data_IF_515427768197
#
_entry.id   IF_515427768197
#
_cell.length_a   1.000
_cell.length_b   1.000
_cell.length_c   1.000
_cell.angle_alpha   90.00
_cell.angle_beta   90.00
_cell.angle_gamma   90.00
#
_symmetry.space_group_name_H-M   'P 1'
#
loop_
_entity.id
_entity.type
_entity.pdbx_description
1 polymer ?
#
# COMPACT_ATOMS: atom_id res chain seq x y z
N UNK A 1 -27.59 18.43 20.68
CA UNK A 1 -28.04 18.36 19.91
C UNK A 1 -27.00 19.31 18.28
N UNK A 2 -26.75 18.38 17.47
CA UNK A 2 -25.20 19.21 16.72
C UNK A 2 -26.01 19.22 15.69
N UNK A 3 -26.25 20.76 15.24
CA UNK A 3 -26.36 21.03 13.85
C UNK A 3 -25.79 21.41 13.16
N UNK A 4 -25.71 20.15 12.00
CA UNK A 4 -24.17 20.48 10.82
C UNK A 4 -24.75 21.19 10.00
N UNK A 5 -24.97 22.80 9.82
CA UNK A 5 -25.20 23.28 8.91
C UNK A 5 -23.75 24.08 8.37
N UNK A 6 -23.24 22.70 7.29
CA UNK A 6 -22.31 23.19 6.99
C UNK A 6 -22.53 24.38 6.04
N UNK A 7 -22.13 25.17 5.57
CA UNK A 7 -22.12 25.96 4.58
C UNK A 7 -20.66 26.32 4.25
N UNK A 8 -20.05 26.36 3.14
CA UNK A 8 -18.44 26.40 2.77
C UNK A 8 -18.59 27.98 2.25
N UNK A 9 -17.46 29.19 2.55
CA UNK A 9 -17.69 30.00 1.70
C UNK A 9 -16.28 30.51 2.07
N UNK A 10 -15.40 31.18 0.72
CA UNK A 10 -14.71 31.76 0.97
C UNK A 10 -14.01 32.98 1.56
N UNK A 11 -13.03 33.64 2.66
CA UNK A 11 -13.03 34.66 3.24
C UNK A 11 -12.35 35.52 1.86
N UNK A 12 -12.54 36.93 2.39
CA UNK A 12 -13.79 37.14 3.78
C UNK A 12 -14.85 37.04 3.44
N UNK A 13 -15.37 36.34 4.35
CA UNK A 13 -16.68 36.05 4.52
C UNK A 13 -17.95 36.35 5.67
N UNK A 14 -19.13 37.35 5.34
CA UNK A 14 -19.85 37.29 6.65
C UNK A 14 -21.14 36.48 6.53
N UNK A 15 -21.44 36.05 7.68
CA UNK A 15 -22.37 35.19 7.97
C UNK A 15 -23.85 36.09 8.25
N UNK A 16 -24.84 36.19 7.27
CA UNK A 16 -25.61 37.23 7.56
C UNK A 16 -26.75 36.80 9.08
N UNK A 17 -26.75 35.91 9.44
CA UNK A 17 -27.62 35.39 10.57
C UNK A 17 -27.03 33.99 10.82
N UNK A 18 -26.67 34.05 12.74
CA UNK A 18 -26.63 32.85 13.28
C UNK A 18 -26.96 32.59 14.51
N UNK A 19 -27.74 31.59 14.97
CA UNK A 19 -28.63 31.20 16.05
C UNK A 19 -27.77 31.74 17.16
N UNK A 20 -28.32 32.37 18.34
CA UNK A 20 -27.48 32.40 19.52
C UNK A 20 -27.15 31.00 20.28
N UNK A 21 -25.54 30.83 20.48
CA UNK A 21 -25.04 30.07 21.01
C UNK A 21 -23.79 29.51 20.50
N UNK A 22 -23.22 28.34 21.02
CA UNK A 22 -21.80 28.16 20.39
C UNK A 22 -21.27 27.78 19.34
N UNK A 23 -21.01 27.81 18.74
CA UNK A 23 -20.57 27.15 16.83
C UNK A 23 -19.29 27.37 16.80
N UNK A 24 -19.01 26.37 16.42
CA UNK A 24 -17.49 25.94 15.78
C UNK A 24 -17.03 26.17 14.28
N UNK A 25 -16.25 26.83 13.71
CA UNK A 25 -15.71 27.82 12.81
C UNK A 25 -14.95 27.46 12.12
N UNK A 26 -14.43 26.09 11.32
CA UNK A 26 -13.01 25.56 10.97
C UNK A 26 -12.91 26.44 9.46
N UNK A 27 -11.18 26.66 9.85
CA UNK A 27 -10.93 26.95 8.46
C UNK A 27 -9.99 26.54 7.56
N UNK A 28 -9.94 26.26 6.93
CA UNK A 28 -8.95 25.38 5.64
C UNK A 28 -8.99 26.02 4.54
N UNK A 29 -7.11 26.23 4.03
CA UNK A 29 -6.63 26.28 3.30
C UNK A 29 -5.35 25.25 2.64
N UNK A 30 -5.74 24.94 1.18
CA UNK A 30 -4.40 24.09 0.85
C UNK A 30 -3.04 24.48 1.14
N UNK A 31 -2.02 23.44 1.44
CA UNK A 31 -1.28 23.97 1.88
C UNK A 31 -1.02 24.49 3.17
N UNK A 32 -2.08 24.64 4.16
CA UNK A 32 -1.82 24.98 5.54
C UNK A 32 -2.50 24.04 6.44
N UNK A 33 -2.76 24.11 7.88
CA UNK A 33 -2.84 22.94 8.74
C UNK A 33 -4.40 23.53 8.87
N UNK A 34 -5.61 22.66 9.28
CA UNK A 34 -6.55 23.21 9.63
C UNK A 34 -6.66 24.00 10.98
N UNK A 35 -7.35 25.34 11.02
CA UNK A 35 -7.69 25.79 12.29
C UNK A 35 -9.40 25.31 13.06
N UNK A 36 -9.70 25.27 13.79
CA UNK A 36 -10.73 25.62 14.51
C UNK A 36 -10.67 26.45 15.92
N UNK A 37 -11.85 27.35 15.24
CA UNK A 37 -12.68 28.17 16.74
C UNK A 37 -13.64 27.96 16.91
N UNK A 38 -13.70 28.09 18.16
CA UNK A 38 -15.58 27.71 18.78
C UNK A 38 -15.44 29.32 19.34
N UNK A 39 -16.76 29.88 18.83
CA UNK A 39 -17.01 31.29 19.33
C UNK A 39 -18.55 30.71 19.91
N UNK A 40 -18.96 31.71 20.88
CA UNK A 40 -20.42 32.18 21.21
C UNK A 40 -21.03 33.23 20.50
N UNK A 41 -21.79 32.73 19.79
CA UNK A 41 -22.92 34.28 19.36
C UNK A 41 -23.96 34.44 20.08
N UNK A 42 -23.75 36.11 20.60
CA UNK A 42 -25.03 36.68 21.35
C UNK A 42 -25.63 37.30 20.45
N UNK A 43 -26.71 37.74 20.48
CA UNK A 43 -27.92 38.49 19.99
C UNK A 43 -27.23 39.98 19.89
N UNK A 44 -27.63 40.16 18.80
CA UNK A 44 -26.96 41.82 18.12
C UNK A 44 -25.71 42.05 18.41
N UNK A 45 -24.96 41.29 18.69
CA UNK A 45 -23.11 41.16 18.24
C UNK A 45 -22.86 41.06 17.36
N UNK A 46 -21.71 41.76 16.96
CA UNK A 46 -20.74 41.20 15.48
C UNK A 46 -19.62 40.43 16.07
N UNK A 47 -19.02 39.86 15.65
CA UNK A 47 -17.66 39.44 16.28
C UNK A 47 -16.69 38.96 14.44
N UNK A 48 -15.74 39.90 14.44
CA UNK A 48 -14.58 39.62 13.57
C UNK A 48 -13.88 38.53 14.08
N UNK A 49 -13.32 37.69 13.63
CA UNK A 49 -12.93 36.04 13.60
C UNK A 49 -11.56 36.46 12.53
N UNK A 50 -10.14 36.93 13.10
CA UNK A 50 -8.88 36.53 12.72
C UNK A 50 -8.09 35.53 12.86
N UNK A 51 -7.58 34.86 12.11
CA UNK A 51 -7.33 33.25 11.77
C UNK A 51 -5.97 33.04 11.13
N UNK A 52 -4.89 33.06 12.06
CA UNK A 52 -3.29 32.63 11.44
C UNK A 52 -3.45 31.37 10.68
N UNK A 53 -3.20 31.13 9.53
CA UNK A 53 -3.12 29.79 9.69
C UNK A 53 -1.62 29.05 9.50
N UNK A 54 -1.41 27.93 10.15
CA UNK A 54 -0.02 27.77 9.99
C UNK A 54 0.39 26.88 8.48
N UNK A 55 1.59 27.35 7.92
CA UNK A 55 1.66 26.48 6.79
C UNK A 55 2.32 25.12 6.66
N UNK A 56 1.74 24.34 6.10
CA UNK A 56 2.17 22.40 5.90
C UNK A 56 3.75 23.17 5.44
N UNK A 57 5.24 22.11 5.99
CA UNK A 57 6.18 22.23 5.24
C UNK A 57 6.42 20.45 5.23
N UNK A 58 6.90 20.34 4.36
CA UNK A 58 7.56 18.68 3.87
C UNK A 58 9.29 18.82 4.85
N UNK A 59 9.20 18.19 5.81
CA UNK A 59 10.05 17.90 7.08
C UNK A 59 11.65 17.33 6.17
N UNK A 60 11.36 16.13 5.23
CA UNK A 60 12.42 15.28 4.66
C UNK A 60 12.21 15.38 3.21
N UNK A 61 13.07 15.06 2.56
CA UNK A 61 13.07 15.05 1.00
C UNK A 61 12.29 13.93 0.28
N UNK A 62 11.12 14.12 -0.51
CA UNK A 62 10.52 12.85 -1.11
C UNK A 62 11.63 11.96 -2.18
N UNK A 63 12.75 13.37 -2.68
CA UNK A 63 13.08 11.98 -3.24
C UNK A 63 14.55 11.15 -2.90
N UNK A 64 14.58 11.81 -1.48
CA UNK A 64 16.09 10.76 -0.44
C UNK A 64 14.70 9.53 0.07
N UNK A 65 13.22 9.51 0.75
CA UNK A 65 12.40 8.63 0.85
C UNK A 65 12.17 7.65 -0.42
N UNK A 66 11.98 8.26 -1.92
CA UNK A 66 12.39 6.94 -2.91
C UNK A 66 13.19 6.27 -2.88
N UNK A 67 15.02 6.92 -3.02
CA UNK A 67 15.98 6.04 -3.46
C UNK A 67 15.90 5.27 -2.32
N UNK A 68 15.60 5.68 -1.03
CA UNK A 68 15.99 4.78 -0.25
C UNK A 68 14.91 3.70 -0.09
N UNK A 69 13.53 3.53 -0.16
CA UNK A 69 12.74 2.53 -0.88
C UNK A 69 12.69 1.80 -1.71
N UNK A 70 13.43 2.51 -2.75
CA UNK A 70 14.09 2.22 -4.02
C UNK A 70 15.29 0.99 -3.84
N UNK A 71 15.75 1.20 -2.55
CA UNK A 71 17.06 0.11 -2.33
C UNK A 71 16.86 -1.11 -1.85
N UNK A 72 16.10 -1.06 -0.81
CA UNK A 72 15.53 -1.78 0.26
C UNK A 72 14.14 -1.00 0.21
N UNK A 73 13.09 -2.21 0.43
CA UNK A 73 11.79 -2.33 0.73
C UNK A 73 11.31 -1.73 2.43
N UNK A 74 10.68 -0.58 2.19
CA UNK A 74 10.42 -0.15 3.44
C UNK A 74 11.34 1.23 3.97
N UNK A 75 12.53 0.87 3.68
CA UNK A 75 13.49 1.97 4.33
C UNK A 75 13.04 4.16 4.13
N UNK A 76 12.47 3.52 2.86
CA UNK A 76 11.68 5.33 2.59
C UNK A 76 10.36 5.65 4.00
N UNK A 77 9.55 4.26 4.12
CA UNK A 77 8.83 4.76 5.08
C UNK A 77 10.15 4.86 6.74
N UNK A 78 10.61 4.16 6.97
CA UNK A 78 11.43 4.62 8.18
C UNK A 78 12.04 5.64 8.14
N UNK A 79 12.48 6.30 7.23
CA UNK A 79 13.07 7.67 6.58
C UNK A 79 11.91 8.58 7.21
N UNK A 80 10.27 8.51 6.52
CA UNK A 80 9.04 9.33 6.83
C UNK A 80 9.01 9.01 8.00
N UNK A 81 9.39 8.18 9.27
CA UNK A 81 8.59 8.29 10.63
C UNK A 81 7.39 7.10 10.53
N UNK A 82 7.09 6.44 9.41
CA UNK A 82 6.32 5.70 9.45
C UNK A 82 6.81 4.18 9.57
N UNK A 83 6.99 3.76 10.95
CA UNK A 83 7.25 2.60 10.99
C UNK A 83 6.53 1.13 10.98
N UNK A 84 5.21 1.57 11.34
CA UNK A 84 4.41 0.52 10.87
C UNK A 84 4.11 0.12 9.09
N UNK A 85 4.30 0.92 8.48
CA UNK A 85 4.26 0.83 6.84
C UNK A 85 5.23 -0.20 6.57
N UNK A 86 7.00 0.64 7.22
CA UNK A 86 8.05 0.01 6.80
C UNK A 86 8.20 -1.47 7.26
N UNK A 87 7.52 -1.83 8.66
CA UNK A 87 7.47 -3.54 8.95
C UNK A 87 7.00 -3.87 7.50
N UNK A 88 5.19 -3.60 7.20
CA UNK A 88 4.75 -4.35 5.98
C UNK A 88 5.14 -4.25 5.30
N UNK A 89 5.87 -3.57 4.31
CA UNK A 89 6.27 -3.52 3.43
C UNK A 89 7.82 -4.39 2.87
N UNK A 90 8.77 -5.05 4.36
CA UNK A 90 9.55 -5.15 4.72
C UNK A 90 8.86 -6.90 4.74
N UNK A 91 7.90 -7.00 5.58
CA UNK A 91 7.17 -8.48 5.60
C UNK A 91 6.75 -8.75 5.16
N UNK A 92 6.35 -8.34 3.58
CA UNK A 92 5.48 -8.74 2.81
C UNK A 92 6.68 -9.24 1.63
N UNK A 93 7.93 -8.41 1.57
CA UNK A 93 9.01 -8.68 0.33
C UNK A 93 9.24 -10.17 0.68
N UNK A 94 9.72 -10.18 2.34
CA UNK A 94 10.30 -11.37 2.87
C UNK A 94 9.98 -12.19 2.49
N UNK A 95 8.42 -12.34 2.68
CA UNK A 95 7.09 -13.57 2.47
C UNK A 95 6.99 -13.96 1.42
N UNK A 96 6.76 -13.08 0.10
CA UNK A 96 6.75 -13.69 -1.71
C UNK A 96 8.55 -13.72 -1.75
N UNK A 97 9.69 -13.79 -1.43
CA UNK A 97 11.12 -14.03 -1.78
C UNK A 97 10.99 -15.47 -0.68
N UNK A 98 10.38 -15.78 0.10
CA UNK A 98 10.49 -16.98 1.25
C UNK A 98 9.83 -18.15 0.47
N UNK A 99 7.96 -17.31 -0.39
CA UNK A 99 7.55 -18.50 -1.28
C UNK A 99 8.01 -19.01 -2.08
N UNK A 100 8.84 -17.86 -2.98
CA UNK A 100 9.13 -18.34 -4.45
C UNK A 100 10.12 -19.22 -4.13
N UNK A 101 11.15 -19.26 -3.08
CA UNK A 101 12.41 -20.21 -2.95
C UNK A 101 11.77 -21.25 -2.47
N UNK A 102 10.67 -21.87 -1.59
CA UNK A 102 9.96 -22.99 -1.61
C UNK A 102 9.38 -23.13 -2.89
N UNK A 103 8.60 -22.30 -3.84
CA UNK A 103 8.28 -22.97 -4.99
C UNK A 103 9.19 -23.35 -6.00
N UNK A 104 9.96 -23.06 -6.07
CA UNK A 104 11.04 -23.16 -7.06
C UNK A 104 11.72 -24.84 -6.67
N UNK A 105 12.16 -24.67 -5.18
CA UNK A 105 12.63 -26.13 -4.52
C UNK A 105 11.20 -27.09 -5.16
N UNK A 106 10.46 -26.70 -5.22
CA UNK A 106 9.31 -27.97 -5.73
C UNK A 106 8.82 -27.92 -7.06
N UNK A 107 9.77 -27.09 -8.01
CA UNK A 107 9.37 -27.27 -9.00
C UNK A 107 10.36 -28.04 -9.65
N UNK A 108 11.74 -28.12 -9.02
CA UNK A 108 12.80 -28.82 -9.47
C UNK A 108 12.60 -30.27 -9.06
N UNK A 109 11.75 -30.54 -8.05
CA UNK A 109 11.52 -32.06 -7.73
C UNK A 109 10.12 -32.55 -8.83
N UNK A 110 9.34 -31.56 -8.98
CA UNK A 110 8.23 -31.96 -9.76
C UNK A 110 8.78 -32.01 -11.36
N UNK A 111 9.91 -31.15 -11.92
CA UNK A 111 9.99 -31.60 -12.84
C UNK A 111 10.73 -32.22 -13.18
N UNK A 112 11.55 -32.95 -12.02
CA UNK A 112 12.64 -34.50 -12.05
C UNK A 112 11.62 -35.67 -12.41
N UNK A 113 10.72 -35.38 -11.83
CA UNK A 113 9.73 -36.45 -11.81
C UNK A 113 8.89 -36.84 -12.90
N UNK A 114 8.33 -35.46 -13.26
CA UNK A 114 7.72 -35.18 -15.05
C UNK A 114 8.94 -36.04 -15.88
N UNK A 115 10.37 -35.98 -15.57
CA UNK A 115 11.24 -35.86 -16.91
C UNK A 115 11.42 -37.94 -16.40
N UNK A 116 11.35 -37.99 -15.12
CA UNK A 116 11.96 -39.62 -15.22
C UNK A 116 10.54 -40.47 -15.32
N UNK A 117 9.35 -40.41 -15.09
CA UNK A 117 8.27 -40.88 -15.66
C UNK A 117 8.09 -40.44 -17.47
N UNK A 118 8.56 -39.99 -17.63
CA UNK A 118 8.28 -39.51 -19.03
C UNK A 118 9.65 -40.73 -19.63
N UNK A 119 10.92 -40.52 -19.13
CA UNK A 119 11.59 -41.45 -19.44
C UNK A 119 11.08 -43.10 -19.59
N UNK A 120 10.77 -43.47 -18.37
CA UNK A 120 10.16 -44.96 -18.48
C UNK A 120 9.44 -44.73 -18.83
N UNK A 121 8.23 -44.15 -19.14
CA UNK A 121 7.09 -44.39 -20.32
C UNK A 121 8.28 -44.65 -21.98
N UNK A 122 8.76 -43.77 -22.16
CA UNK A 122 9.30 -43.64 -23.73
C UNK A 122 9.78 -45.64 -23.81
N UNK A 123 10.67 -45.85 -23.22
CA UNK A 123 11.00 -47.50 -23.05
C UNK A 123 10.07 -48.61 -22.41
N UNK A 124 8.98 -47.83 -22.37
CA UNK A 124 7.81 -48.93 -21.70
C UNK A 124 7.27 -49.74 -22.81
N UNK A 125 7.61 -51.40 -22.54
CA UNK A 125 6.76 -52.02 -23.75
C UNK A 125 5.87 -53.21 -22.40
N UNK A 126 4.27 -53.04 -22.62
CA UNK A 126 2.95 -53.28 -21.81
C UNK A 126 2.09 -53.83 -22.66
N UNK A 127 0.92 -54.31 -22.17
CA UNK A 127 -0.25 -54.08 -22.62
C UNK A 127 -0.84 -52.52 -22.54
N UNK A 128 -2.20 -52.45 -23.89
CA UNK A 128 -2.79 -51.06 -23.89
C UNK A 128 -2.76 -50.38 -22.72
N UNK A 129 -3.74 -51.52 -22.08
CA UNK A 129 -4.05 -50.68 -20.64
C UNK A 129 -3.05 -50.00 -19.45
N UNK A 130 -1.80 -50.86 -19.59
CA UNK A 130 -0.93 -50.62 -18.77
C UNK A 130 0.09 -48.79 -19.83
N UNK A 131 -0.25 -49.26 -20.87
CA UNK A 131 0.67 -47.75 -21.72
C UNK A 131 -0.37 -46.62 -21.30
N UNK A 132 -1.65 -46.45 -21.29
CA UNK A 132 -2.76 -45.75 -21.34
C UNK A 132 -2.88 -45.26 -19.91
N UNK A 133 -2.50 -46.12 -19.17
CA UNK A 133 -2.24 -45.84 -17.62
C UNK A 133 -0.42 -44.75 -17.23
N UNK A 134 0.53 -45.76 -17.76
CA UNK A 134 1.54 -44.73 -17.63
C UNK A 134 1.81 -43.56 -18.40
N UNK A 135 1.57 -43.21 -19.38
CA UNK A 135 1.20 -41.92 -20.22
C UNK A 135 0.32 -41.19 -19.03
N UNK A 136 -1.13 -41.54 -18.54
CA UNK A 136 -1.53 -40.83 -17.51
C UNK A 136 -1.00 -40.11 -16.15
N UNK A 137 0.24 -41.11 -15.70
CA UNK A 137 0.89 -40.39 -14.70
C UNK A 137 1.91 -39.55 -15.28
N UNK A 138 2.75 -39.76 -16.68
CA UNK A 138 3.51 -38.61 -17.15
C UNK A 138 2.58 -37.23 -17.35
N UNK A 139 1.31 -37.63 -18.14
CA UNK A 139 0.53 -36.11 -17.70
C UNK A 139 0.29 -35.43 -16.60
N UNK A 140 -0.30 -36.50 -15.39
CA UNK A 140 -0.22 -35.66 -14.05
C UNK A 140 0.77 -35.44 -13.23
N UNK A 141 1.71 -35.42 -13.93
CA UNK A 141 3.62 -35.06 -13.25
C UNK A 141 4.09 -33.77 -14.37
N UNK A 142 3.33 -33.31 -15.53
CA UNK A 142 2.97 -32.34 -16.46
C UNK A 142 2.59 -31.63 -15.94
N UNK A 143 1.43 -31.56 -15.46
CA UNK A 143 0.49 -30.80 -14.78
C UNK A 143 0.93 -30.30 -13.73
N UNK A 144 1.47 -31.13 -12.82
CA UNK A 144 1.61 -30.86 -11.64
C UNK A 144 3.13 -30.00 -11.16
N UNK A 145 4.02 -29.68 -12.30
CA UNK A 145 5.25 -29.01 -12.72
C UNK A 145 4.73 -27.94 -13.54
N UNK A 146 4.14 -28.01 -14.13
CA UNK A 146 3.40 -26.85 -15.05
C UNK A 146 2.72 -26.00 -14.04
N UNK A 147 1.64 -26.38 -13.49
CA UNK A 147 0.55 -25.61 -12.47
C UNK A 147 1.95 -25.28 -11.44
N UNK A 148 2.97 -25.94 -10.67
CA UNK A 148 3.83 -25.24 -10.01
C UNK A 148 4.61 -23.67 -10.66
N UNK A 149 5.12 -24.60 -11.57
CA UNK A 149 5.68 -23.12 -12.79
C UNK A 149 4.93 -21.55 -12.61
N UNK A 150 3.58 -21.87 -13.34
CA UNK A 150 2.77 -21.07 -13.03
C UNK A 150 2.54 -19.82 -11.64
N UNK A 151 2.45 -20.96 -10.88
CA UNK A 151 2.36 -20.29 -9.66
C UNK A 151 3.53 -19.50 -9.17
N UNK A 152 4.71 -19.82 -9.56
CA UNK A 152 5.99 -19.10 -9.25
C UNK A 152 5.75 -17.84 -10.33
N UNK A 153 5.64 -17.55 -11.59
CA UNK A 153 5.22 -16.62 -12.17
C UNK A 153 4.15 -15.54 -11.76
N UNK A 154 2.93 -16.25 -10.98
CA UNK A 154 2.50 -15.36 -9.97
C UNK A 154 2.95 -14.66 -9.04
N UNK A 155 3.34 -15.44 -8.35
CA UNK A 155 4.11 -14.88 -6.98
C UNK A 155 5.82 -14.10 -7.36
N UNK A 156 6.08 -14.01 -8.47
CA UNK A 156 6.81 -12.90 -9.18
C UNK A 156 5.98 -11.64 -9.43
N UNK A 157 5.03 -11.92 -9.96
CA UNK A 157 4.11 -10.41 -10.44
C UNK A 157 3.75 -9.59 -9.32
N UNK A 158 3.31 -10.34 -8.07
CA UNK A 158 3.04 -9.99 -6.89
C UNK A 158 4.09 -9.30 -6.32
N UNK A 159 5.31 -9.77 -6.45
CA UNK A 159 6.38 -9.53 -5.88
C UNK A 159 6.29 -8.01 -6.08
N UNK A 160 7.00 -8.11 -7.68
CA UNK A 160 7.17 -6.76 -8.56
C UNK A 160 6.00 -5.60 -8.04
N UNK A 161 5.00 -6.24 -7.99
CA UNK A 161 3.83 -5.18 -7.72
C UNK A 161 3.89 -4.24 -6.54
N UNK A 162 4.46 -5.79 -5.35
CA UNK A 162 4.06 -4.93 -4.41
C UNK A 162 5.71 -3.95 -3.81
N UNK A 163 6.57 -4.12 -4.80
CA UNK A 163 7.58 -2.99 -4.66
C UNK A 163 7.30 -2.01 -5.10
N UNK A 164 7.11 -2.40 -6.40
CA UNK A 164 6.48 -0.69 -6.84
C UNK A 164 5.31 0.22 -6.42
N UNK A 165 4.59 -0.77 -5.63
CA UNK A 165 3.69 -0.05 -4.70
C UNK A 165 4.43 0.36 -3.79
N UNK A 166 5.34 -0.18 -3.10
CA UNK A 166 5.64 0.67 -1.88
C UNK A 166 7.07 1.78 -2.30
N UNK A 167 7.46 1.86 -3.39
CA UNK A 167 8.39 2.73 -4.23
C UNK A 167 7.54 4.52 -3.93
N UNK A 168 5.86 4.12 -4.72
CA UNK A 168 5.46 5.08 -4.54
C UNK A 168 4.39 5.17 -3.87
N UNK A 169 4.33 4.41 -3.02
CA UNK A 169 3.70 4.91 -0.87
C UNK A 169 4.88 6.16 -0.46
N UNK A 170 5.77 5.38 -0.58
CA UNK A 170 6.84 6.51 -0.33
C UNK A 170 7.40 8.35 -0.65
N UNK A 171 6.53 8.13 -2.04
CA UNK A 171 6.38 9.24 -2.68
C UNK A 171 4.91 9.99 -2.91
N UNK A 172 3.93 9.28 -2.50
CA UNK A 172 2.82 9.85 -2.45
C UNK A 172 2.27 9.89 -0.98
N UNK A 173 2.54 9.51 -0.42
CA UNK A 173 2.55 9.43 1.40
C UNK A 173 3.02 10.08 2.36
N UNK A 174 4.05 10.89 1.90
CA UNK A 174 4.55 11.75 2.72
C UNK A 174 4.33 12.65 3.81
N UNK A 175 4.38 12.13 4.90
CA UNK A 175 3.83 13.13 5.80
C UNK A 175 4.11 14.41 5.89
N UNK A 176 3.32 15.45 6.15
CA UNK A 176 3.35 16.83 6.19
C UNK A 176 3.17 17.54 7.80
N UNK A 177 4.33 18.48 8.13
CA UNK A 177 3.81 18.85 9.14
C UNK A 177 3.94 20.72 9.68
N UNK A 178 3.89 21.48 10.08
CA UNK A 178 3.63 22.42 10.53
C UNK A 178 4.76 22.92 11.01
N UNK A 179 5.03 24.32 10.79
CA UNK A 179 6.50 25.27 11.14
C UNK A 179 6.70 25.63 12.35
N UNK A 180 5.73 25.52 13.25
CA UNK A 180 5.61 25.41 14.43
C UNK A 180 6.15 23.99 15.54
N UNK A 181 5.81 22.75 15.28
CA UNK A 181 6.61 21.98 15.25
C UNK A 181 8.03 21.59 14.95
N UNK A 182 8.74 22.85 15.04
CA UNK A 182 9.91 22.54 15.17
C UNK A 182 11.21 23.26 16.20
N UNK A 183 10.39 23.60 17.41
CA UNK A 183 10.74 24.58 17.97
C UNK A 183 11.40 23.47 19.30
#
# INVERSE_FOLDING_TARGET
TRTESGSVATTPYTVPKLWTGEHEVIFKLEGFAESSKTIIVQEDKREVLQVELEKLIYVKSRKQALWRSAIVPGFGQLYEERPLWAFVYIFTEASLIYSLNNQRSDYIKLHQDYLDKRNAYSIFEGSQDEITQKWGEVQSAFDASESNYRNQQITMGLMVGAYMWNVADAWLFMPRRTESNWS
#
